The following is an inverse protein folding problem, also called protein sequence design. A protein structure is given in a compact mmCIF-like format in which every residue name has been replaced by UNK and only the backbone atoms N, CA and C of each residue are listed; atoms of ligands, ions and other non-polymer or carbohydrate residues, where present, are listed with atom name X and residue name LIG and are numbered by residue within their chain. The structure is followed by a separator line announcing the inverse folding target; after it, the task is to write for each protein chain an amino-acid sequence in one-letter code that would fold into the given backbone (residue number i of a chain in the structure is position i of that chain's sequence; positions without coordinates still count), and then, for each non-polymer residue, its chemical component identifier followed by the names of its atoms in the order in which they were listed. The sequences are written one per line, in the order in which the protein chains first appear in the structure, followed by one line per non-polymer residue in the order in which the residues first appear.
data_IF_270065470599
#
_entry.id   IF_270065470599
#
_cell.length_a   1.000
_cell.length_b   1.000
_cell.length_c   1.000
_cell.angle_alpha   90.00
_cell.angle_beta   90.00
_cell.angle_gamma   90.00
#
_symmetry.space_group_name_H-M   'P 1'
#
loop_
_entity.id
_entity.type
_entity.pdbx_description
1 polymer ?
#
# COMPACT_ATOMS: atom_id res chain seq x y z
N UNK A 1 27.51 -8.44 25.14
CA UNK A 1 26.78 -9.59 25.13
C UNK A 1 25.94 -9.94 23.46
N UNK A 2 26.69 -10.88 22.93
CA UNK A 2 26.37 -11.08 21.33
C UNK A 2 24.70 -12.01 21.22
N UNK A 3 24.38 -12.31 22.64
CA UNK A 3 22.83 -12.79 22.20
C UNK A 3 22.04 -12.21 22.51
N UNK A 4 22.22 -11.38 23.80
CA UNK A 4 21.41 -10.06 24.23
C UNK A 4 21.64 -8.70 23.02
N UNK A 5 22.69 -9.23 22.08
CA UNK A 5 22.40 -7.60 21.27
C UNK A 5 23.03 -6.41 21.81
N UNK A 6 23.81 -6.61 23.14
CA UNK A 6 23.80 -5.52 23.67
C UNK A 6 25.58 -5.16 24.36
N UNK A 7 25.68 -3.97 23.70
CA UNK A 7 27.30 -3.45 24.08
C UNK A 7 27.08 -2.85 25.70
N UNK A 8 27.73 -2.79 26.38
CA UNK A 8 27.75 -2.34 28.22
C UNK A 8 29.17 -1.88 28.40
N UNK A 9 29.21 -0.71 28.66
CA UNK A 9 30.81 -0.04 29.00
C UNK A 9 31.20 -0.51 30.72
N UNK A 10 32.00 -1.37 30.31
CA UNK A 10 33.47 -1.37 31.51
C UNK A 10 33.56 -0.42 32.77
N UNK A 11 33.99 -0.67 33.72
CA UNK A 11 34.58 0.69 34.73
C UNK A 11 35.81 0.56 33.79
N UNK A 12 36.68 0.13 33.29
CA UNK A 12 37.83 0.90 32.87
C UNK A 12 37.44 1.44 31.57
N UNK A 13 36.39 1.18 30.93
CA UNK A 13 35.88 1.56 30.04
C UNK A 13 35.71 3.33 30.31
N UNK A 14 34.82 3.28 30.93
CA UNK A 14 34.42 4.82 31.57
C UNK A 14 35.93 5.94 31.53
N UNK A 15 36.33 4.99 32.78
CA UNK A 15 37.68 5.58 32.95
C UNK A 15 38.53 6.11 32.14
N UNK A 16 38.74 5.37 30.95
CA UNK A 16 39.35 6.10 29.47
C UNK A 16 38.87 6.56 28.28
N UNK A 17 37.33 6.78 28.72
CA UNK A 17 36.56 7.79 27.96
C UNK A 17 36.81 8.93 29.07
N UNK A 18 36.71 8.94 30.09
CA UNK A 18 36.73 10.31 30.92
C UNK A 18 38.49 11.03 31.06
N UNK A 19 39.65 9.99 30.60
CA UNK A 19 40.70 10.72 30.11
C UNK A 19 40.86 11.40 28.96
N UNK A 20 40.13 10.21 27.73
CA UNK A 20 40.01 10.89 26.44
C UNK A 20 39.03 12.28 26.26
N UNK A 21 38.04 12.06 26.95
CA UNK A 21 37.09 13.22 26.74
C UNK A 21 37.83 14.53 26.84
N UNK A 22 38.47 15.09 27.34
CA UNK A 22 39.50 16.32 27.19
C UNK A 22 39.95 16.45 25.74
N UNK A 23 40.47 15.66 24.74
CA UNK A 23 40.60 15.54 23.44
C UNK A 23 39.69 16.00 22.78
N UNK A 24 38.52 15.80 23.03
CA UNK A 24 37.35 16.37 22.12
C UNK A 24 36.80 17.50 22.20
N UNK A 25 35.96 17.86 21.75
CA UNK A 25 35.12 19.40 22.08
C UNK A 25 34.18 19.08 22.82
N UNK A 26 33.81 19.95 23.52
CA UNK A 26 32.59 20.57 24.64
C UNK A 26 32.00 19.19 24.91
N UNK A 27 30.76 19.05 23.75
CA UNK A 27 30.28 18.20 23.48
C UNK A 27 30.17 16.67 24.18
N UNK A 28 31.45 16.45 24.26
CA UNK A 28 32.13 15.43 24.74
C UNK A 28 32.57 14.98 26.68
N UNK A 29 32.58 16.17 26.97
CA UNK A 29 32.53 16.55 28.29
C UNK A 29 31.37 15.73 29.27
N UNK A 30 30.76 15.98 28.91
CA UNK A 30 29.12 15.46 29.33
C UNK A 30 29.23 13.98 29.66
N UNK A 31 29.10 13.22 30.70
CA UNK A 31 29.95 11.71 30.87
C UNK A 31 28.96 10.64 30.21
N UNK A 32 27.27 11.26 31.12
CA UNK A 32 26.34 9.60 30.41
C UNK A 32 25.98 10.36 28.96
N UNK A 33 26.43 11.35 28.21
CA UNK A 33 26.03 11.75 27.02
C UNK A 33 27.45 11.10 26.03
N UNK A 34 28.53 11.19 26.35
CA UNK A 34 29.68 10.89 26.12
C UNK A 34 29.61 8.77 25.63
N UNK A 35 29.13 8.23 26.95
CA UNK A 35 29.10 7.40 27.27
C UNK A 35 28.24 6.76 26.58
N UNK A 36 26.92 7.23 26.39
CA UNK A 36 25.68 6.86 25.08
C UNK A 36 26.12 6.68 23.78
N UNK A 37 27.23 7.75 22.78
CA UNK A 37 27.60 7.52 22.18
C UNK A 37 28.20 6.82 21.92
N UNK A 38 29.49 6.48 22.73
CA UNK A 38 30.49 5.53 22.43
C UNK A 38 30.01 4.00 22.37
N UNK A 39 28.67 3.92 23.53
CA UNK A 39 27.72 2.39 23.21
C UNK A 39 27.27 2.64 21.55
N UNK A 40 26.94 3.34 21.50
CA UNK A 40 25.90 3.28 19.95
C UNK A 40 27.15 3.12 18.61
N UNK A 41 28.60 3.64 18.85
CA UNK A 41 29.10 3.70 18.43
C UNK A 41 30.16 1.86 18.26
N UNK A 42 30.48 1.38 19.46
CA UNK A 42 30.75 0.33 19.45
C UNK A 42 29.90 -0.62 19.13
N UNK A 43 28.08 -0.37 19.53
CA UNK A 43 27.18 -1.45 18.56
C UNK A 43 27.35 -1.29 17.05
N UNK A 44 27.74 -0.32 16.69
CA UNK A 44 27.55 -1.03 15.48
C UNK A 44 28.69 -0.86 14.71
N UNK A 45 29.70 -1.04 15.35
CA UNK A 45 31.18 -1.10 14.83
C UNK A 45 30.97 -2.99 15.03
N UNK A 46 30.72 -3.39 16.69
CA UNK A 46 30.74 -4.71 17.10
C UNK A 46 29.41 -5.49 16.77
N UNK A 47 28.82 -5.49 17.00
CA UNK A 47 27.07 -5.93 16.26
C UNK A 47 27.16 -5.66 14.91
N UNK A 48 26.94 -5.15 13.80
CA UNK A 48 26.31 -4.69 13.03
C UNK A 48 27.55 -4.93 11.70
N UNK A 49 27.33 -5.87 10.84
CA UNK A 49 28.49 -6.22 9.67
C UNK A 49 27.48 -5.74 8.23
N UNK A 50 28.57 -5.13 7.23
CA UNK A 50 28.10 -5.14 5.99
C UNK A 50 27.71 -6.34 5.62
N UNK A 51 26.91 -6.48 4.73
CA UNK A 51 26.42 -7.66 3.65
C UNK A 51 25.52 -8.54 4.06
N UNK A 52 25.42 -8.73 6.10
CA UNK A 52 24.37 -9.49 6.70
C UNK A 52 24.03 -8.50 7.32
N UNK A 53 23.91 -7.27 8.18
CA UNK A 53 22.63 -6.03 8.54
C UNK A 53 22.06 -5.08 7.60
N UNK A 54 23.18 -5.24 6.82
CA UNK A 54 23.29 -3.85 5.46
C UNK A 54 23.80 -3.77 4.34
N UNK A 55 23.33 -3.29 3.24
CA UNK A 55 24.52 -2.83 2.46
C UNK A 55 24.40 -1.05 2.44
N UNK A 56 25.28 -0.76 1.30
CA UNK A 56 25.38 0.66 1.06
C UNK A 56 24.67 0.55 -0.57
N UNK A 57 24.05 0.73 -0.89
CA UNK A 57 23.09 1.39 -1.71
C UNK A 57 23.49 2.90 -2.99
N UNK A 58 23.70 3.27 -3.93
CA UNK A 58 23.89 4.59 -4.45
C UNK A 58 22.62 4.78 -4.93
N UNK A 59 22.20 5.89 -4.54
CA UNK A 59 21.07 6.80 -4.93
C UNK A 59 20.83 7.12 -6.41
N UNK A 60 20.58 5.62 -7.21
CA UNK A 60 20.17 6.35 -8.74
C UNK A 60 18.66 7.38 -8.60
N UNK A 61 19.49 8.24 -9.91
CA UNK A 61 18.30 9.33 -10.03
C UNK A 61 17.53 9.43 -10.64
N UNK A 62 16.68 8.41 -10.11
CA UNK A 62 15.26 7.69 -10.55
C UNK A 62 14.14 8.66 -9.81
N UNK A 63 14.06 8.58 -8.80
CA UNK A 63 12.77 9.07 -7.93
C UNK A 63 12.76 10.21 -7.78
N UNK A 64 13.43 11.61 -8.33
CA UNK A 64 13.00 12.81 -8.44
C UNK A 64 12.04 13.38 -9.66
N UNK A 65 11.34 12.56 -10.74
CA UNK A 65 10.58 13.11 -11.30
C UNK A 65 9.27 13.27 -11.18
N UNK A 66 8.25 13.11 -9.93
CA UNK A 66 6.66 12.71 -9.53
C UNK A 66 6.70 13.96 -8.12
N UNK A 67 7.23 15.23 -8.12
CA UNK A 67 7.14 16.40 -7.33
C UNK A 67 6.46 16.94 -8.31
N UNK A 68 5.11 17.33 -8.37
CA UNK A 68 4.25 18.01 -8.80
C UNK A 68 4.73 19.44 -9.95
N UNK A 69 4.54 19.52 -10.93
CA UNK A 69 4.64 20.51 -11.72
C UNK A 69 4.09 21.67 -11.50
N UNK A 70 3.38 22.30 -10.45
CA UNK A 70 3.21 23.39 -10.07
C UNK A 70 3.55 24.71 -9.06
N UNK A 71 4.75 24.48 -9.12
CA UNK A 71 5.65 25.47 -8.64
C UNK A 71 6.95 25.85 -9.48
N UNK A 72 7.12 26.92 -9.71
CA UNK A 72 8.61 27.72 -10.49
C UNK A 72 9.05 27.48 -9.06
N UNK A 73 9.72 25.97 -8.77
CA UNK A 73 10.88 25.96 -7.60
C UNK A 73 11.98 26.69 -8.61
N UNK A 74 12.79 27.50 -8.02
CA UNK A 74 14.54 27.58 -8.28
C UNK A 74 15.36 26.13 -8.54
N UNK A 75 16.12 26.13 -9.69
CA UNK A 75 16.37 24.92 -9.93
C UNK A 75 17.24 24.45 -8.61
N UNK A 76 17.39 22.92 -8.03
CA UNK A 76 17.91 22.41 -6.93
C UNK A 76 19.26 22.51 -7.18
N UNK A 77 20.48 22.25 -6.50
CA UNK A 77 21.68 22.29 -7.46
C UNK A 77 21.87 20.94 -7.69
N UNK A 78 22.60 20.19 -8.74
CA UNK A 78 22.85 18.53 -8.55
C UNK A 78 23.37 18.21 -7.72
N UNK A 79 22.94 17.44 -7.04
CA UNK A 79 22.94 16.43 -5.72
C UNK A 79 23.95 15.53 -6.21
N UNK A 80 25.21 15.49 -5.53
CA UNK A 80 25.71 14.12 -5.70
C UNK A 80 25.12 13.03 -5.02
N UNK A 81 25.91 11.85 -6.22
CA UNK A 81 25.52 10.50 -5.78
C UNK A 81 25.54 10.32 -4.30
N UNK A 82 24.03 10.34 -3.94
CA UNK A 82 24.22 9.81 -2.38
C UNK A 82 24.06 8.63 -2.33
N UNK A 83 25.37 8.14 -1.43
CA UNK A 83 25.21 7.02 -1.01
C UNK A 83 24.57 6.46 0.35
N UNK A 84 23.51 5.59 0.69
CA UNK A 84 22.40 5.35 1.64
C UNK A 84 22.64 3.69 2.11
N UNK A 85 22.98 3.65 3.83
CA UNK A 85 22.56 2.50 4.41
C UNK A 85 21.64 2.17 4.52
N UNK A 86 21.22 0.61 3.96
CA UNK A 86 19.97 -0.15 4.17
C UNK A 86 19.72 -0.99 4.21
N UNK A 87 18.76 -1.44 5.11
CA UNK A 87 18.97 -2.30 6.37
C UNK A 87 18.53 -3.71 5.04
N UNK A 88 19.12 -4.72 5.91
CA UNK A 88 18.90 -6.41 5.62
C UNK A 88 18.63 -7.43 6.35
N UNK A 89 16.93 -7.98 6.32
CA UNK A 89 16.73 -8.88 7.19
C UNK A 89 17.55 -10.33 7.42
N UNK A 90 18.10 -9.95 8.27
CA UNK A 90 19.17 -11.37 8.44
C UNK A 90 18.79 -12.76 7.76
N UNK A 91 17.13 -13.62 8.23
CA UNK A 91 16.67 -14.70 8.01
C UNK A 91 16.34 -14.90 6.32
N UNK A 92 15.85 -13.20 5.80
CA UNK A 92 15.26 -13.38 4.85
C UNK A 92 16.15 -12.90 3.25
N UNK A 93 17.05 -12.03 3.53
CA UNK A 93 18.33 -11.64 2.81
C UNK A 93 17.34 -10.46 2.06
N UNK A 94 16.21 -9.92 2.53
CA UNK A 94 15.26 -9.12 2.17
C UNK A 94 15.83 -7.60 2.17
N UNK A 95 15.77 -6.90 1.74
CA UNK A 95 16.07 -5.49 1.66
C UNK A 95 15.03 -4.41 1.96
N UNK A 96 14.79 -3.84 3.17
CA UNK A 96 13.93 -2.99 3.44
C UNK A 96 14.35 -1.71 3.25
N UNK A 97 14.19 -1.25 2.64
CA UNK A 97 14.44 0.38 2.02
C UNK A 97 13.44 1.13 3.07
N UNK A 98 13.76 2.64 3.02
CA UNK A 98 13.21 3.23 4.12
C UNK A 98 13.03 2.89 5.32
N UNK A 99 13.59 2.00 5.93
CA UNK A 99 13.81 1.73 7.21
C UNK A 99 15.13 1.85 7.91
N UNK A 100 14.61 2.73 8.86
CA UNK A 100 16.52 3.10 9.78
C UNK A 100 16.15 2.42 11.44
N UNK A 101 17.28 2.37 11.65
CA UNK A 101 17.59 1.78 13.58
C UNK A 101 17.65 3.25 14.23
N UNK A 102 16.86 2.67 15.33
CA UNK A 102 16.05 3.95 16.05
C UNK A 102 17.31 4.27 17.05
N UNK A 103 17.27 5.63 17.88
CA UNK A 103 18.14 6.33 19.08
C UNK A 103 19.53 6.10 18.51
N UNK A 104 19.79 6.91 17.03
CA UNK A 104 21.17 7.39 16.52
C UNK A 104 21.90 6.08 15.92
N UNK A 105 21.41 4.91 16.48
CA UNK A 105 22.66 3.48 15.92
C UNK A 105 22.53 3.77 14.32
N UNK A 106 21.82 4.20 13.22
CA UNK A 106 21.65 4.01 12.24
C UNK A 106 22.75 5.28 11.34
N UNK A 107 22.85 6.65 12.58
CA UNK A 107 23.81 7.50 12.02
C UNK A 107 25.36 7.28 12.43
N UNK A 108 25.19 5.98 13.60
CA UNK A 108 26.30 4.92 13.56
C UNK A 108 27.13 4.46 12.75
N UNK A 109 26.19 3.41 12.43
CA UNK A 109 26.60 2.65 11.01
C UNK A 109 26.73 3.51 9.97
N UNK A 110 25.95 4.59 9.75
CA UNK A 110 26.40 5.60 8.61
C UNK A 110 27.70 6.37 8.34
N UNK A 111 28.24 6.20 10.04
CA UNK A 111 29.82 7.47 10.31
C UNK A 111 30.82 6.14 10.53
N UNK A 112 30.51 4.86 10.87
CA UNK A 112 31.21 3.71 10.58
C UNK A 112 31.86 3.16 9.35
N UNK A 113 30.67 3.60 8.62
CA UNK A 113 30.81 3.26 6.64
C UNK A 113 31.27 4.31 5.78
N UNK A 114 31.69 5.57 6.56
CA UNK A 114 31.97 6.91 6.09
C UNK A 114 31.08 7.36 4.65
N UNK A 115 29.52 6.91 5.32
CA UNK A 115 28.61 7.04 4.30
C UNK A 115 27.49 8.81 5.02
N UNK A 116 27.50 10.10 4.46
CA UNK A 116 27.02 11.13 4.35
C UNK A 116 26.06 10.58 5.45
N UNK A 117 25.43 11.15 7.07
CA UNK A 117 25.24 11.34 8.31
C UNK A 117 23.66 11.52 7.96
N UNK A 118 22.69 10.65 7.88
CA UNK A 118 21.16 11.46 7.24
C UNK A 118 21.13 12.18 8.89
N UNK A 119 20.13 13.28 8.58
CA UNK A 119 19.58 14.02 9.47
C UNK A 119 18.57 12.88 10.27
N UNK A 120 18.38 13.48 11.66
CA UNK A 120 17.79 12.45 11.99
C UNK A 120 16.03 13.45 11.71
N UNK A 121 15.12 12.54 11.55
CA UNK A 121 13.60 12.80 11.07
C UNK A 121 13.26 12.67 12.24
N UNK A 122 12.97 13.45 12.91
CA UNK A 122 11.99 14.11 13.83
C UNK A 122 10.88 14.34 13.24
N UNK A 123 9.56 13.47 13.93
CA UNK A 123 7.77 13.85 13.19
C UNK A 123 7.89 15.32 14.04
N UNK A 124 7.70 16.96 13.26
CA UNK A 124 7.53 17.75 14.26
C UNK A 124 6.06 17.94 14.47
N UNK A 125 5.21 17.36 13.26
CA UNK A 125 3.68 17.38 13.52
C UNK A 125 3.03 16.08 12.78
N UNK A 126 1.86 15.58 13.04
CA UNK A 126 1.22 14.80 12.70
C UNK A 126 -0.21 14.68 12.92
N UNK A 127 -1.37 14.19 11.97
CA UNK A 127 -2.55 14.46 12.39
C UNK A 127 -3.06 13.29 11.81
N UNK A 128 -4.16 12.35 12.04
CA UNK A 128 -4.63 11.35 11.44
C UNK A 128 -6.06 12.05 10.70
N UNK A 129 -6.28 11.70 9.07
CA UNK A 129 -7.34 12.15 8.20
C UNK A 129 -8.65 12.34 9.14
N UNK A 130 -9.09 11.33 9.83
CA UNK A 130 -10.36 11.56 10.95
C UNK A 130 -9.82 13.26 11.53
N UNK A 131 -9.11 13.25 12.53
CA UNK A 131 -9.03 14.46 12.81
C UNK A 131 -8.94 15.40 12.31
N UNK A 132 -7.86 15.59 11.49
CA UNK A 132 -7.97 16.87 9.91
C UNK A 132 -9.39 17.20 9.56
N UNK A 133 -9.94 16.28 9.16
CA UNK A 133 -11.43 16.54 8.58
C UNK A 133 -12.82 17.22 9.60
N UNK A 134 -12.24 16.54 10.92
CA UNK A 134 -13.64 17.15 11.83
C UNK A 134 -12.88 18.52 12.68
N UNK A 135 -12.03 19.37 11.89
CA UNK A 135 -12.10 20.49 12.19
C UNK A 135 -12.57 21.16 11.09
N UNK A 136 -13.01 20.68 10.05
CA UNK A 136 -13.92 21.90 9.30
C UNK A 136 -15.24 21.79 9.32
N UNK A 137 -15.89 23.26 9.80
CA UNK A 137 -17.36 23.86 9.80
C UNK A 137 -18.08 23.00 9.13
N UNK A 138 -18.42 22.29 7.88
CA UNK A 138 -19.10 21.92 7.50
C UNK A 138 -18.29 20.80 6.47
N UNK A 139 -18.74 19.80 6.89
CA UNK A 139 -18.21 18.37 5.91
C UNK A 139 -19.24 17.65 4.53
N UNK A 140 -18.77 17.29 4.01
CA UNK A 140 -19.53 16.75 2.68
C UNK A 140 -18.82 15.89 1.94
N UNK A 141 -19.33 14.81 1.12
CA UNK A 141 -18.75 13.86 0.42
C UNK A 141 -19.41 13.48 -0.64
N UNK A 142 -18.93 12.37 -1.71
CA UNK A 142 -19.70 11.69 -2.35
C UNK A 142 -19.03 10.35 -3.06
N UNK A 143 -19.53 9.24 -2.89
CA UNK A 143 -18.98 7.70 -3.28
C UNK A 143 -20.16 7.09 -3.46
N UNK A 144 -19.49 5.88 -4.95
CA UNK A 144 -20.35 4.59 -5.04
C UNK A 144 -20.88 4.08 -4.37
N UNK A 145 -20.17 4.18 -3.37
CA UNK A 145 -19.99 2.63 -2.46
C UNK A 145 -20.24 3.39 -0.70
N UNK A 146 -20.65 4.31 -0.47
CA UNK A 146 -20.87 4.71 1.28
C UNK A 146 -21.74 4.01 2.12
N UNK A 147 -22.80 3.49 1.59
CA UNK A 147 -23.73 2.71 2.56
C UNK A 147 -23.53 2.32 3.85
N UNK A 148 -22.67 1.01 3.29
CA UNK A 148 -21.95 0.22 4.52
C UNK A 148 -21.12 0.58 5.33
N UNK A 149 -20.61 1.54 4.99
CA UNK A 149 -19.35 2.82 6.43
C UNK A 149 -20.70 3.62 6.70
N UNK A 150 -21.37 3.83 6.58
CA UNK A 150 -22.44 4.93 6.98
C UNK A 150 -22.89 4.96 8.45
N UNK A 151 -22.72 3.81 8.90
CA UNK A 151 -22.79 3.93 10.47
C UNK A 151 -21.08 4.72 11.35
N UNK A 152 -19.74 4.15 10.33
CA UNK A 152 -18.93 4.80 11.00
C UNK A 152 -18.40 6.26 10.79
N UNK A 153 -18.86 6.59 9.22
CA UNK A 153 -19.17 7.87 9.13
C UNK A 153 -20.10 9.43 9.78
N UNK A 154 -20.96 8.34 10.35
CA UNK A 154 -21.91 9.20 11.21
C UNK A 154 -20.92 9.50 12.54
N UNK A 155 -20.72 8.13 13.53
CA UNK A 155 -19.94 7.89 14.52
C UNK A 155 -18.44 9.01 14.91
N UNK A 156 -18.09 8.78 13.36
CA UNK A 156 -16.65 9.68 13.38
C UNK A 156 -16.71 11.10 12.88
N UNK A 157 -18.11 11.28 11.95
CA UNK A 157 -18.30 12.61 11.27
C UNK A 157 -19.34 13.38 11.59
N UNK A 158 -20.30 12.99 12.30
CA UNK A 158 -21.67 12.90 11.87
C UNK A 158 -22.41 13.18 10.87
N UNK A 159 -21.84 11.93 10.03
CA UNK A 159 -21.96 12.30 8.01
C UNK A 159 -23.44 11.63 8.16
N UNK A 160 -24.73 11.68 7.56
CA UNK A 160 -25.34 10.81 7.12
C UNK A 160 -24.77 10.48 5.90
N UNK A 161 -25.54 9.19 5.22
CA UNK A 161 -25.45 8.33 3.82
C UNK A 161 -26.79 8.61 3.27
N UNK A 162 -26.84 8.91 1.98
CA UNK A 162 -28.45 9.14 1.56
C UNK A 162 -27.78 8.67 0.03
N UNK A 163 -28.52 7.64 -0.10
CA UNK A 163 -28.57 6.77 -1.89
C UNK A 163 -29.51 7.43 -2.73
N UNK A 164 -28.64 7.89 -3.56
CA UNK A 164 -29.39 8.75 -4.73
C UNK A 164 -29.03 7.62 -5.72
N UNK A 165 -31.08 7.85 -6.36
CA UNK A 165 -30.96 6.97 -7.51
C UNK A 165 -29.90 7.28 -8.74
N UNK A 166 -30.13 5.94 -9.64
CA UNK A 166 -29.49 5.94 -10.48
C UNK A 166 -30.15 6.47 -11.77
N UNK A 167 -29.66 7.08 -12.81
CA UNK A 167 -30.18 7.93 -13.27
C UNK A 167 -30.99 6.79 -14.59
N UNK A 168 -30.15 5.58 -15.20
CA UNK A 168 -31.01 4.61 -15.31
C UNK A 168 -30.69 3.39 -14.58
N UNK A 169 -31.34 2.86 -14.72
CA UNK A 169 -31.29 0.95 -14.42
C UNK A 169 -30.09 0.11 -14.22
N UNK A 170 -29.76 -0.16 -13.10
CA UNK A 170 -28.67 -1.27 -13.68
C UNK A 170 -28.84 -2.01 -14.21
N UNK A 171 -28.23 -2.66 -15.70
CA UNK A 171 -28.50 -3.99 -16.08
C UNK A 171 -27.21 -5.31 -15.81
N UNK A 172 -26.14 -5.04 -15.18
CA UNK A 172 -24.95 -5.17 -14.81
C UNK A 172 -25.23 -7.13 -14.48
N UNK A 173 -24.74 -8.00 -15.11
CA UNK A 173 -24.58 -9.36 -14.68
C UNK A 173 -23.57 -10.17 -13.80
N UNK A 174 -23.88 -10.17 -13.14
CA UNK A 174 -22.67 -11.03 -12.05
C UNK A 174 -22.43 -12.24 -12.29
N UNK A 175 -21.54 -13.51 -13.27
CA UNK A 175 -21.12 -14.16 -12.99
C UNK A 175 -20.92 -15.25 -11.52
N UNK A 176 -20.95 -16.76 -11.70
CA UNK A 176 -20.58 -17.01 -10.55
C UNK A 176 -18.79 -17.18 -9.95
N UNK A 177 -18.80 -17.10 -8.77
CA UNK A 177 -17.04 -16.59 -8.42
C UNK A 177 -16.31 -18.14 -8.80
N UNK A 178 -15.43 -18.42 -9.60
CA UNK A 178 -14.82 -18.94 -9.90
C UNK A 178 -13.39 -19.48 -8.72
N UNK A 179 -13.64 -20.52 -8.31
CA UNK A 179 -12.49 -20.93 -7.04
C UNK A 179 -11.37 -21.82 -7.61
N UNK A 180 -9.77 -21.61 -7.90
CA UNK A 180 -8.87 -22.46 -8.28
C UNK A 180 -7.82 -22.69 -6.99
N UNK A 181 -7.58 -24.27 -6.80
CA UNK A 181 -6.37 -24.69 -6.26
C UNK A 181 -5.00 -23.60 -6.20
N UNK A 182 -4.99 -23.25 -7.15
CA UNK A 182 -3.29 -23.14 -7.06
C UNK A 182 -3.47 -21.62 -8.13
N UNK A 183 -2.66 -20.36 -7.70
CA UNK A 183 -2.56 -19.09 -8.35
C UNK A 183 -2.16 -19.38 -9.85
N UNK A 184 -1.72 -20.40 -10.07
CA UNK A 184 -1.17 -20.42 -11.50
C UNK A 184 -1.93 -21.09 -12.32
N UNK A 185 -2.93 -21.61 -11.95
CA UNK A 185 -4.43 -22.04 -12.98
C UNK A 185 -5.10 -21.36 -12.80
N UNK A 186 -5.19 -20.68 -11.78
CA UNK A 186 -6.28 -18.97 -11.61
C UNK A 186 -5.78 -18.16 -12.73
N UNK A 187 -4.41 -17.99 -13.01
CA UNK A 187 -4.16 -16.50 -14.09
C UNK A 187 -3.96 -17.23 -15.38
N UNK A 188 -3.77 -18.57 -15.73
CA UNK A 188 -4.20 -19.20 -17.10
C UNK A 188 -5.32 -19.28 -17.15
N UNK A 189 -6.61 -19.55 -16.48
CA UNK A 189 -8.20 -19.51 -16.72
C UNK A 189 -8.40 -18.29 -16.75
N UNK A 190 -7.65 -17.05 -16.55
CA UNK A 190 -7.86 -15.46 -16.51
C UNK A 190 -7.30 -15.03 -17.53
N UNK A 191 -5.93 -15.85 -18.01
CA UNK A 191 -5.73 -15.54 -19.24
C UNK A 191 -6.70 -15.64 -20.51
N UNK A 192 -7.06 -17.25 -20.59
CA UNK A 192 -7.97 -18.00 -21.45
C UNK A 192 -9.11 -17.17 -21.65
N UNK A 193 -9.87 -16.78 -20.57
CA UNK A 193 -10.81 -16.03 -20.78
C UNK A 193 -10.87 -14.40 -21.57
N UNK A 194 -9.71 -13.80 -20.62
CA UNK A 194 -9.59 -12.53 -21.48
C UNK A 194 -9.08 -12.97 -23.10
N UNK A 195 -8.65 -13.95 -23.28
CA UNK A 195 -8.60 -14.18 -24.79
C UNK A 195 -9.50 -14.55 -25.46
N UNK A 196 -10.39 -15.30 -25.11
CA UNK A 196 -12.32 -15.31 -25.63
C UNK A 196 -13.09 -13.96 -25.99
N UNK A 197 -12.75 -13.00 -24.60
CA UNK A 197 -13.59 -11.94 -25.08
C UNK A 197 -12.72 -11.11 -25.97
N UNK A 198 -11.78 -11.07 -26.08
CA UNK A 198 -10.67 -10.27 -27.04
C UNK A 198 -11.19 -11.09 -28.21
N UNK A 199 -11.17 -12.34 -28.77
CA UNK A 199 -11.46 -12.66 -29.86
C UNK A 199 -12.64 -12.21 -30.31
N UNK A 200 -14.11 -12.05 -29.55
CA UNK A 200 -15.09 -11.71 -30.03
C UNK A 200 -15.47 -10.50 -29.71
N UNK A 201 -14.76 -9.73 -29.71
CA UNK A 201 -14.67 -8.03 -29.63
C UNK A 201 -14.97 -7.42 -28.33
N UNK A 202 -15.28 -8.36 -27.21
CA UNK A 202 -15.61 -7.36 -25.86
C UNK A 202 -14.46 -7.14 -25.37
N UNK A 203 -14.57 -5.81 -24.85
CA UNK A 203 -13.46 -5.18 -23.87
C UNK A 203 -13.27 -5.62 -22.52
N UNK A 204 -12.36 -6.14 -21.91
CA UNK A 204 -12.60 -6.93 -20.76
C UNK A 204 -11.32 -5.32 -19.68
N UNK A 205 -11.94 -5.38 -18.47
CA UNK A 205 -10.76 -4.99 -17.67
C UNK A 205 -10.94 -5.57 -16.43
N UNK A 206 -9.54 -6.05 -16.34
CA UNK A 206 -9.10 -6.97 -15.21
C UNK A 206 -8.35 -6.21 -14.38
N UNK A 207 -8.78 -6.39 -12.84
CA UNK A 207 -8.66 -5.55 -11.80
C UNK A 207 -7.45 -6.81 -10.71
N UNK A 208 -6.30 -6.27 -10.45
CA UNK A 208 -5.63 -7.21 -9.94
C UNK A 208 -4.91 -6.33 -8.51
N UNK A 209 -4.42 -7.61 -7.39
CA UNK A 209 -4.43 -6.65 -5.98
C UNK A 209 -3.04 -5.74 -6.15
N UNK A 210 -1.95 -6.59 -6.72
CA UNK A 210 -0.45 -6.02 -6.97
C UNK A 210 0.17 -6.01 -8.61
N UNK A 211 0.66 -4.62 -8.39
CA UNK A 211 1.79 -4.15 -9.68
C UNK A 211 2.44 -5.73 -10.12
N UNK A 212 3.06 -6.96 -9.25
CA UNK A 212 3.82 -7.85 -10.15
C UNK A 212 2.63 -8.84 -10.64
N UNK A 213 1.37 -8.97 -9.82
CA UNK A 213 0.28 -9.86 -10.82
C UNK A 213 -0.50 -9.18 -11.86
N UNK A 214 -0.41 -7.91 -12.11
CA UNK A 214 -0.44 -7.20 -13.32
C UNK A 214 0.49 -7.79 -14.48
N UNK A 215 1.95 -7.53 -14.06
CA UNK A 215 2.44 -7.92 -15.14
C UNK A 215 2.74 -9.37 -15.45
N UNK A 216 2.90 -9.87 -14.55
CA UNK A 216 2.48 -11.79 -14.89
C UNK A 216 1.17 -11.58 -15.49
N UNK A 217 0.20 -11.47 -15.62
CA UNK A 217 -0.71 -11.26 -16.17
C UNK A 217 -0.51 -11.04 -17.74
N UNK A 218 0.38 -9.35 -17.45
CA UNK A 218 0.70 -8.90 -18.74
C UNK A 218 1.40 -10.08 -19.56
N UNK A 219 2.72 -10.42 -18.86
CA UNK A 219 3.40 -11.79 -19.58
C UNK A 219 2.33 -12.63 -20.31
N UNK A 220 1.24 -13.04 -19.58
CA UNK A 220 0.96 -14.26 -20.20
C UNK A 220 0.03 -14.01 -21.50
N UNK A 221 -0.57 -12.56 -21.30
CA UNK A 221 -1.50 -11.88 -22.35
C UNK A 221 -0.58 -12.12 -23.48
N UNK A 222 0.47 -11.08 -23.82
CA UNK A 222 1.67 -11.35 -24.58
C UNK A 222 1.66 -13.05 -24.84
N UNK A 223 2.14 -13.77 -24.47
CA UNK A 223 2.23 -15.01 -25.03
C UNK A 223 1.22 -15.75 -26.02
N UNK A 224 0.10 -15.15 -25.53
CA UNK A 224 -0.98 -15.44 -26.50
C UNK A 224 -1.47 -14.46 -27.08
N UNK A 225 -0.80 -13.35 -27.69
CA UNK A 225 -1.11 -12.82 -28.85
C UNK A 225 -1.80 -11.61 -28.32
N UNK A 226 -2.46 -11.12 -27.17
CA UNK A 226 -3.25 -10.39 -26.72
C UNK A 226 -2.71 -8.58 -26.32
N UNK A 227 -2.83 -8.02 -27.24
CA UNK A 227 -1.99 -6.66 -27.01
C UNK A 227 -2.94 -6.15 -26.21
N UNK A 228 -2.59 -6.20 -24.57
CA UNK A 228 -2.97 -5.93 -23.15
C UNK A 228 -2.19 -4.73 -23.17
N UNK A 229 -2.89 -3.89 -21.92
CA UNK A 229 -2.16 -2.39 -21.43
C UNK A 229 -2.52 -2.67 -20.13
N UNK A 230 -1.20 -2.52 -19.04
CA UNK A 230 -0.82 -2.74 -18.14
C UNK A 230 -0.55 -1.45 -17.45
N UNK A 231 -1.72 -1.07 -16.12
CA UNK A 231 -1.65 -0.06 -15.39
C UNK A 231 -1.03 -0.35 -14.13
N UNK A 232 0.49 0.43 -14.07
CA UNK A 232 0.74 0.29 -11.94
C UNK A 232 -0.02 1.36 -11.04
N UNK A 233 -0.76 1.92 -11.62
CA UNK A 233 -0.73 3.39 -10.60
C UNK A 233 0.43 4.76 -10.64
N UNK A 234 1.37 4.86 -11.11
CA UNK A 234 3.15 5.07 -11.02
C UNK A 234 2.12 6.67 -11.88
N UNK A 235 1.61 6.67 -12.91
CA UNK A 235 1.76 7.90 -13.74
C UNK A 235 0.29 8.39 -14.15
N UNK A 236 -0.24 9.32 -13.19
CA UNK A 236 -1.89 9.50 -13.14
C UNK A 236 -2.59 9.66 -14.44
N UNK A 237 -1.94 10.90 -15.20
CA UNK A 237 -2.59 11.16 -16.87
C UNK A 237 -2.63 10.56 -17.90
N UNK A 238 -1.22 9.98 -18.09
CA UNK A 238 -1.00 8.88 -18.81
C UNK A 238 -2.09 8.05 -18.67
N UNK A 239 -1.76 7.25 -17.24
CA UNK A 239 -3.54 5.95 -17.04
C UNK A 239 -4.91 6.56 -17.41
N UNK A 240 -4.98 7.77 -17.30
CA UNK A 240 -6.62 8.36 -17.30
C UNK A 240 -6.75 8.35 -18.82
N UNK A 241 -5.77 8.72 -19.88
CA UNK A 241 -6.10 8.28 -21.29
C UNK A 241 -5.73 6.77 -21.46
N UNK A 242 -5.12 6.08 -21.21
CA UNK A 242 -5.65 4.49 -21.44
C UNK A 242 -7.08 3.97 -20.77
N UNK A 243 -7.31 4.45 -19.91
CA UNK A 243 -8.37 3.89 -19.40
C UNK A 243 -10.04 4.18 -19.83
N UNK A 244 -9.93 5.68 -20.72
CA UNK A 244 -10.97 6.36 -21.52
C UNK A 244 -10.72 5.42 -22.52
N UNK A 245 -9.91 4.80 -23.09
CA UNK A 245 -9.62 4.08 -24.14
C UNK A 245 -10.02 2.57 -24.13
N UNK A 246 -10.43 1.76 -22.69
CA UNK A 246 -10.37 0.74 -22.32
C UNK A 246 -11.68 0.01 -22.53
N UNK A 247 -12.68 0.68 -22.85
CA UNK A 247 -14.12 0.46 -23.66
C UNK A 247 -13.97 0.57 -24.95
N UNK A 248 -13.46 0.33 -25.71
CA UNK A 248 -13.06 0.77 -27.20
C UNK A 248 -13.04 -1.69 -27.76
N UNK A 249 -13.91 -1.31 -28.73
CA UNK A 249 -13.91 -2.82 -29.58
C UNK A 249 -12.31 -3.53 -29.33
N UNK A 250 -12.70 -4.82 -28.62
CA UNK A 250 -11.66 -5.98 -27.93
C UNK A 250 -10.39 -5.15 -27.40
N UNK A 251 -10.53 -4.07 -26.72
CA UNK A 251 -9.80 -3.57 -25.71
C UNK A 251 -9.62 -4.11 -24.11
N UNK A 252 -7.80 -4.63 -23.93
CA UNK A 252 -7.41 -5.42 -22.92
C UNK A 252 -6.94 -4.31 -21.93
N UNK A 253 -7.19 -4.58 -21.04
CA UNK A 253 -6.85 -3.60 -19.71
C UNK A 253 -6.14 -3.83 -18.30
N UNK A 254 -5.31 -4.22 -17.64
CA UNK A 254 -5.11 -4.79 -16.90
C UNK A 254 -4.81 -3.36 -15.97
N UNK A 255 -5.35 -3.73 -14.57
CA UNK A 255 -5.36 -2.55 -13.83
C UNK A 255 -4.97 -2.84 -12.26
N UNK A 256 -4.07 -1.99 -11.52
CA UNK A 256 -4.26 -2.46 -10.51
C UNK A 256 -5.33 -1.81 -9.61
N UNK A 257 -5.74 -2.09 -8.51
CA UNK A 257 -7.17 -1.24 -7.72
C UNK A 257 -6.94 0.18 -8.05
N UNK A 258 -6.04 1.02 -7.68
CA UNK A 258 -6.49 2.52 -7.80
C UNK A 258 -5.68 2.86 -9.12
N UNK A 259 -5.43 1.99 -10.04
CA UNK A 259 -5.03 2.30 -11.36
C UNK A 259 -6.67 3.31 -12.36
N UNK A 260 -6.50 4.45 -12.77
CA UNK A 260 -7.61 4.93 -13.38
C UNK A 260 -8.55 5.13 -12.53
N UNK A 261 -8.61 5.45 -11.54
CA UNK A 261 -9.49 5.79 -10.17
C UNK A 261 -10.28 7.77 -10.93
N UNK A 262 -11.21 7.82 -10.83
CA UNK A 262 -11.70 9.12 -11.78
C UNK A 262 -11.98 9.38 -12.78
N UNK A 263 -11.33 8.30 -13.92
CA UNK A 263 -11.98 8.36 -15.38
C UNK A 263 -12.73 6.87 -15.83
N UNK A 264 -13.34 8.04 -16.41
CA UNK A 264 -14.98 7.07 -16.96
C UNK A 264 -14.44 6.33 -17.87
N UNK A 265 -14.77 4.81 -17.98
CA UNK A 265 -14.85 3.94 -19.40
C UNK A 265 -16.03 4.31 -19.45
N UNK A 266 -15.85 4.70 -21.23
CA UNK A 266 -17.35 5.00 -22.05
C UNK A 266 -17.01 3.69 -23.15
N UNK A 267 -18.22 3.16 -23.43
CA UNK A 267 -18.11 2.29 -24.88
C UNK A 267 -18.25 2.92 -25.58
N UNK A 268 -17.19 2.48 -26.85
CA UNK A 268 -16.67 2.54 -27.94
C UNK A 268 -18.15 1.97 -28.89
N UNK A 269 -17.99 2.37 -29.99
CA UNK A 269 -19.02 1.79 -31.08
C UNK A 269 -19.21 0.58 -31.14
N UNK A 270 -19.81 -0.11 -31.28
CA UNK A 270 -20.32 -2.01 -31.42
C UNK A 270 -20.00 -2.66 -30.43
N UNK A 271 -19.54 -1.60 -29.48
CA UNK A 271 -19.35 -2.54 -27.88
C UNK A 271 -20.69 -3.11 -27.48
N UNK A 272 -21.94 -2.62 -27.20
CA UNK A 272 -23.00 -2.99 -26.53
C UNK A 272 -23.36 -4.03 -26.93
N UNK A 273 -23.57 -4.07 -28.39
CA UNK A 273 -23.96 -5.59 -29.22
C UNK A 273 -22.81 -6.89 -28.39
N UNK A 274 -21.69 -6.75 -28.01
CA UNK A 274 -20.95 -7.43 -27.93
C UNK A 274 -20.95 -7.56 -25.97
N UNK A 275 -22.21 -7.43 -25.77
CA UNK A 275 -22.45 -7.72 -24.04
C UNK A 275 -21.36 -6.15 -23.21
N UNK A 276 -21.29 -5.35 -23.70
CA UNK A 276 -20.55 -4.05 -22.95
C UNK A 276 -19.06 -4.67 -22.33
N UNK A 277 -18.72 -3.53 -21.91
CA UNK A 277 -17.55 -3.97 -20.64
C UNK A 277 -17.17 -5.04 -20.08
N UNK A 278 -16.51 -6.14 -19.84
CA UNK A 278 -16.69 -6.94 -18.90
C UNK A 278 -15.33 -6.81 -17.91
N UNK A 279 -15.64 -7.15 -16.66
CA UNK A 279 -15.17 -6.85 -15.52
C UNK A 279 -14.32 -8.71 -14.90
N UNK A 280 -13.00 -8.71 -15.17
CA UNK A 280 -12.31 -9.43 -13.78
C UNK A 280 -11.80 -9.29 -13.15
N UNK A 281 -12.18 -9.77 -11.95
CA UNK A 281 -11.69 -9.28 -10.48
C UNK A 281 -10.77 -10.98 -10.41
N UNK A 282 -9.51 -10.58 -10.39
CA UNK A 282 -8.58 -11.99 -10.17
C UNK A 282 -8.37 -12.23 -8.89
N UNK A 283 -8.77 -11.57 -7.64
CA UNK A 283 -8.59 -12.04 -6.51
C UNK A 283 -10.12 -11.01 -5.52
N UNK A 284 -10.77 -10.48 -4.28
CA UNK A 284 -11.37 -10.26 -3.92
C UNK A 284 -10.49 -9.15 -2.37
N UNK A 285 -10.63 -7.98 -2.44
CA UNK A 285 -10.05 -7.06 -1.31
C UNK A 285 -10.50 -7.72 -0.09
N UNK A 286 -9.20 -6.47 0.53
CA UNK A 286 -9.80 -6.69 2.05
C UNK A 286 -11.15 -6.18 2.58
N UNK A 287 -11.50 -5.36 1.78
CA UNK A 287 -13.22 -4.76 1.85
C UNK A 287 -14.09 -4.91 0.61
N UNK A 288 -14.94 -5.32 0.45
CA UNK A 288 -16.29 -5.45 -0.56
C UNK A 288 -16.20 -4.09 -0.80
N UNK A 289 -16.62 -3.00 -0.57
CA UNK A 289 -16.41 -1.94 -0.94
C UNK A 289 -15.61 -1.80 -2.17
N UNK A 290 -14.36 -2.60 -1.97
CA UNK A 290 -13.42 -1.92 -3.01
C UNK A 290 -13.99 -2.86 -4.39
N UNK A 291 -14.11 -4.22 -4.09
CA UNK A 291 -14.92 -4.96 -4.93
C UNK A 291 -15.83 -4.34 -6.12
N UNK A 292 -16.72 -3.76 -5.26
CA UNK A 292 -18.05 -3.33 -5.64
C UNK A 292 -17.70 -2.23 -6.88
N UNK A 293 -16.47 -1.19 -6.32
CA UNK A 293 -16.16 -0.36 -6.97
C UNK A 293 -15.51 -0.87 -8.41
N UNK A 294 -14.44 -1.90 -8.48
CA UNK A 294 -14.03 -2.18 -9.61
C UNK A 294 -15.14 -2.77 -10.54
N UNK A 295 -16.17 -3.75 -9.60
CA UNK A 295 -17.61 -3.87 -10.84
C UNK A 295 -17.91 -2.87 -11.46
N UNK A 296 -18.55 -2.08 -10.00
CA UNK A 296 -19.10 -0.73 -10.62
C UNK A 296 -18.50 0.25 -11.64
N UNK A 297 -17.11 -0.47 -12.27
CA UNK A 297 -16.62 0.03 -13.67
C UNK A 297 -17.45 -0.18 -14.80
N UNK A 298 -18.03 -1.32 -14.79
CA UNK A 298 -19.19 -2.12 -15.84
C UNK A 298 -20.14 -1.74 -15.57
N UNK A 299 -21.07 -1.60 -17.15
CA UNK A 299 -22.93 -1.42 -17.13
C UNK A 299 -22.96 0.08 -16.27
N UNK A 300 -22.42 1.09 -16.50
CA UNK A 300 -22.60 2.41 -15.92
C UNK A 300 -23.95 2.66 -17.40
N UNK A 301 -25.01 3.94 -16.95
CA UNK A 301 -25.91 4.65 -17.28
C UNK A 301 -26.76 3.58 -18.11
N UNK A 302 -26.91 2.27 -17.41
CA UNK A 302 -27.65 1.18 -17.89
C UNK A 302 -26.71 0.39 -19.21
N UNK A 303 -26.16 0.75 -19.78
CA UNK A 303 -25.57 -0.08 -20.80
C UNK A 303 -25.25 -1.55 -20.40
N UNK A 304 -24.99 -2.55 -21.07
CA UNK A 304 -24.52 -4.15 -20.79
C UNK A 304 -23.66 -4.17 -20.40
N UNK A 305 -23.08 -4.80 -19.31
CA UNK A 305 -22.21 -5.31 -19.02
C UNK A 305 -21.79 -6.32 -17.72
N UNK A 306 -20.51 -7.34 -17.89
CA UNK A 306 -20.77 -8.49 -16.83
C UNK A 306 -19.76 -8.48 -16.19
N UNK A 307 -19.48 -8.79 -14.50
CA UNK A 307 -18.19 -9.28 -14.10
C UNK A 307 -18.26 -10.21 -13.63
N UNK A 308 -16.37 -10.89 -13.72
CA UNK A 308 -16.72 -12.32 -13.05
C UNK A 308 -15.49 -12.25 -12.18
N UNK A 309 -15.27 -12.85 -10.96
CA UNK A 309 -14.17 -13.23 -10.52
C UNK A 309 -13.74 -14.06 -10.25
N UNK A 310 -12.15 -14.52 -10.68
CA UNK A 310 -11.55 -15.77 -10.29
C UNK A 310 -10.62 -16.01 -8.99
N UNK A 311 -10.81 -16.90 -8.10
CA UNK A 311 -10.16 -16.94 -6.74
C UNK A 311 -9.14 -17.94 -6.76
N UNK A 312 -7.97 -17.92 -5.61
CA UNK A 312 -7.41 -19.14 -5.27
C UNK A 312 -7.07 -19.62 -4.08
N UNK A 313 -7.05 -21.12 -3.93
CA UNK A 313 -6.97 -20.87 -2.53
C UNK A 313 -5.59 -20.52 -2.18
N UNK A 314 -5.08 -20.42 -2.88
CA UNK A 314 -3.28 -19.09 -2.95
C UNK A 314 -3.27 -17.99 -2.35
N UNK A 315 -4.46 -17.24 -2.51
CA UNK A 315 -5.10 -15.78 -2.41
C UNK A 315 -4.74 -15.08 -1.41
N UNK A 316 -3.82 -13.92 -1.30
CA UNK A 316 -3.41 -13.68 0.32
C UNK A 316 -4.41 -13.03 1.23
N UNK A 317 -5.94 -12.71 1.04
CA UNK A 317 -6.90 -12.37 1.83
C UNK A 317 -7.08 -14.00 2.55
N UNK A 318 -6.76 -15.23 2.10
CA UNK A 318 -7.10 -16.14 2.91
C UNK A 318 -5.83 -16.51 4.20
N UNK A 319 -4.94 -16.06 4.02
CA UNK A 319 -3.88 -15.87 5.22
C UNK A 319 -4.64 -15.34 6.60
N UNK A 320 -5.49 -14.61 6.52
CA UNK A 320 -6.30 -14.47 7.61
C UNK A 320 -6.96 -15.22 8.07
N UNK A 321 -7.09 -16.10 7.55
CA UNK A 321 -8.27 -17.11 7.92
C UNK A 321 -6.85 -18.64 8.95
N UNK A 322 -5.87 -18.37 8.37
CA UNK A 322 -4.80 -19.46 9.00
C UNK A 322 -4.54 -19.30 10.24
N UNK A 323 -5.35 -18.22 11.16
CA UNK A 323 -5.55 -18.32 12.89
C UNK A 323 -6.40 -18.78 13.18
N UNK A 324 -7.42 -19.90 12.13
CA UNK A 324 -8.73 -20.00 12.43
C UNK A 324 -8.67 -21.62 12.50
N UNK A 325 -9.00 -22.30 13.88
CA UNK A 325 -9.33 -23.92 13.59
C UNK A 325 -9.65 -24.44 12.52
N UNK A 326 -9.86 -25.62 12.65
CA UNK A 326 -9.92 -26.47 11.34
C UNK A 326 -11.67 -26.62 11.71
N UNK A 327 -11.85 -26.78 12.75
CA UNK A 327 -13.21 -26.59 13.01
C UNK A 327 -14.30 -25.61 12.67
N UNK A 328 -13.93 -24.48 13.08
CA UNK A 328 -14.38 -23.62 12.44
C UNK A 328 -14.33 -23.32 10.91
N UNK A 329 -13.28 -23.58 10.02
CA UNK A 329 -13.27 -24.04 8.60
C UNK A 329 -14.28 -24.91 8.31
N UNK A 330 -14.20 -25.59 9.02
CA UNK A 330 -15.65 -27.15 8.61
C UNK A 330 -16.52 -26.60 8.90
N UNK A 331 -16.98 -25.69 9.74
CA UNK A 331 -18.84 -25.29 9.88
C UNK A 331 -18.79 -23.95 8.54
N UNK A 332 -17.41 -23.60 7.86
CA UNK A 332 -18.02 -22.90 6.64
C UNK A 332 -17.91 -23.91 5.31
N UNK A 333 -18.97 -24.00 4.70
CA UNK A 333 -19.69 -25.06 3.89
C UNK A 333 -18.91 -24.64 2.78
N UNK A 334 -18.99 -24.63 1.33
CA UNK A 334 -18.80 -24.41 0.00
C UNK A 334 -17.23 -23.45 0.08
N UNK A 335 -16.27 -23.47 -0.54
CA UNK A 335 -14.70 -22.88 -1.03
C UNK A 335 -15.37 -21.66 -0.98
N UNK A 336 -16.52 -20.76 -1.59
CA UNK A 336 -16.52 -19.16 -1.86
C UNK A 336 -17.11 -18.86 -0.38
N UNK A 337 -16.99 -19.89 0.59
CA UNK A 337 -17.84 -18.97 2.48
C UNK A 337 -16.03 -18.40 2.75
N UNK A 338 -15.21 -19.20 2.22
CA UNK A 338 -13.73 -19.23 3.50
C UNK A 338 -13.67 -17.10 2.52
N UNK A 339 -14.10 -17.14 1.29
CA UNK A 339 -13.36 -15.84 0.95
C UNK A 339 -14.23 -14.44 1.45
N UNK A 340 -15.45 -14.92 1.81
CA UNK A 340 -16.43 -14.11 2.70
C UNK A 340 -15.90 -13.97 3.91
N UNK A 341 -15.75 -14.97 4.06
CA UNK A 341 -15.36 -15.24 5.74
C UNK A 341 -14.33 -14.39 6.18
N UNK A 342 -13.29 -14.83 5.08
CA UNK A 342 -11.57 -14.23 5.20
C UNK A 342 -11.77 -12.12 5.35
N UNK A 343 -12.74 -11.72 4.18
CA UNK A 343 -12.75 -10.29 3.99
C UNK A 343 -13.40 -9.92 4.96
N UNK A 344 -14.72 -10.57 5.63
CA UNK A 344 -15.37 -9.64 6.63
C UNK A 344 -14.99 -10.02 8.14
N UNK A 345 -13.21 -11.01 8.38
CA UNK A 345 -12.01 -10.77 8.80
C UNK A 345 -11.29 -9.44 8.96
N UNK A 346 -10.65 -9.56 7.62
CA UNK A 346 -10.43 -7.80 7.13
C UNK A 346 -11.04 -7.15 7.57
N UNK A 347 -12.27 -6.70 7.44
CA UNK A 347 -13.00 -5.37 7.57
C UNK A 347 -12.79 -4.98 8.92
N UNK A 348 -13.22 -6.54 9.77
CA UNK A 348 -13.57 -6.17 11.26
C UNK A 348 -12.19 -5.59 12.08
N UNK A 349 -11.03 -6.26 11.28
CA UNK A 349 -9.27 -5.69 11.47
C UNK A 349 -9.23 -4.46 11.54
N UNK A 350 -9.70 -4.61 10.08
CA UNK A 350 -9.18 -2.76 9.85
C UNK A 350 -9.89 -1.89 10.80
N UNK A 351 -11.66 -2.00 10.66
CA UNK A 351 -12.30 -1.30 11.97
C UNK A 351 -12.04 -0.93 13.00
N UNK A 352 -11.53 -2.03 13.40
CA UNK A 352 -10.63 -2.14 15.25
C UNK A 352 -9.49 -1.38 15.35
N UNK A 353 -8.50 -1.35 14.00
CA UNK A 353 -7.21 -0.70 13.84
C UNK A 353 -7.82 0.75 13.48
N UNK A 354 -8.78 1.31 12.64
CA UNK A 354 -8.95 2.98 12.89
C UNK A 354 -10.05 3.50 14.09
N UNK A 355 -10.58 2.30 15.10
CA UNK A 355 -10.84 2.68 16.06
C UNK A 355 -9.64 3.39 17.50
N UNK A 356 -8.93 2.07 17.54
CA UNK A 356 -7.53 2.38 18.36
C UNK A 356 -6.71 3.79 17.87
N UNK A 357 -6.60 4.19 16.18
CA UNK A 357 -6.19 4.87 16.26
C UNK A 357 -6.49 6.26 15.99
N UNK A 358 -8.04 6.17 16.64
CA UNK A 358 -9.08 7.38 16.95
C UNK A 358 -8.57 7.78 18.73
N UNK A 359 -8.45 6.71 19.22
CA UNK A 359 -8.44 6.93 20.84
C UNK A 359 -7.04 7.51 20.89
N UNK A 360 -6.35 6.63 20.33
CA UNK A 360 -4.52 7.04 20.38
C UNK A 360 -4.73 8.90 19.99
N UNK A 361 -5.19 9.04 18.89
CA UNK A 361 -5.13 10.84 18.45
C UNK A 361 -5.98 11.40 19.61
N UNK A 362 -7.02 10.71 20.28
CA UNK A 362 -7.71 11.64 21.00
C UNK A 362 -6.90 12.07 22.27
N UNK A 363 -6.29 10.74 23.13
CA UNK A 363 -5.14 10.94 24.27
C UNK A 363 -3.98 12.34 23.95
N UNK A 364 -3.75 12.00 22.70
CA UNK A 364 -2.51 12.99 22.02
C UNK A 364 -3.15 14.55 22.19
N UNK A 365 -4.37 14.42 21.65
CA UNK A 365 -4.74 15.69 21.76
C UNK A 365 -5.20 15.90 23.12
N UNK A 366 -5.42 14.96 24.18
CA UNK A 366 -5.90 15.53 25.50
C UNK A 366 -4.94 16.23 25.96
N UNK A 367 -3.16 16.03 26.01
CA UNK A 367 -1.78 16.08 26.17
C UNK A 367 -1.53 16.82 25.56
N UNK A 368 -1.91 17.03 24.70
CA UNK A 368 -0.66 18.41 24.12
C UNK A 368 -1.99 19.84 24.60
N UNK A 369 -3.33 19.82 24.68
CA UNK A 369 -4.10 20.72 24.84
C UNK A 369 -3.93 21.15 26.47
N UNK A 370 -3.03 20.92 27.07
CA UNK A 370 -2.15 21.08 28.14
C UNK A 370 -1.12 22.24 27.65
N UNK A 371 -0.47 22.43 27.11
CA UNK A 371 0.42 23.17 26.53
C UNK A 371 0.22 24.49 25.55
N UNK A 372 -1.42 24.54 25.44
CA UNK A 372 -1.59 25.65 24.46
C UNK A 372 -3.32 25.88 24.81
N UNK A 373 -3.35 27.80 25.13
CA UNK A 373 -5.03 27.62 24.79
C UNK A 373 -5.84 27.72 23.27
N UNK A 374 -6.84 26.55 23.24
CA UNK A 374 -6.90 26.64 22.01
C UNK A 374 -7.83 28.49 21.76
N UNK A 375 -7.04 28.97 20.90
CA UNK A 375 -7.85 30.08 20.45
C UNK A 375 -8.95 29.69 19.30
#
# INVERSE_FOLDING_TARGET
DTRLHKVRMTDRGRERLAERAGEFPAFWRGPRRSEELLVQALTAVSLYTLGDDYIIQQEQQDDAAHADATQRAKPEPKREPKQEIVIVDRSTGRVLKGRKWQLGLHQAVEAKEGVPISQDRSTTARTSYQRFFQRYHHICGMTGTGWEVGAELWRDYGLRVVRVPTHRPVIRRRAADRVFASEQRKFEAVAKRVEEFHRAGRPVLVGTRSVESSERLGALLGERGVAGRVLNATRERAEADIVALAGRHGAVTVATNMAGRGTDIKLGPGVEPCGGLHVIMTERHDSARIDRQLAGRAARQGQPGQVECYLSMEDELLVLLDAWSPTRLARLGGRQQFFDAAQRAAERRHAAMRRELMRVDSLLGDMLAFTGRQE
#
